data_IF_609338193863
#
_entry.id   IF_609338193863
#
_cell.length_a   1.000
_cell.length_b   1.000
_cell.length_c   1.000
_cell.angle_alpha   90.00
_cell.angle_beta   90.00
_cell.angle_gamma   90.00
#
_symmetry.space_group_name_H-M   'P 1'
#
loop_
_entity.id
_entity.type
_entity.pdbx_description
1 polymer ?
#
# COMPACT_ATOMS: atom_id res chain seq x y z
N UNK A 1 4.54 8.61 68.37
CA UNK A 1 3.42 8.38 67.47
C UNK A 1 3.64 8.98 66.20
N UNK A 2 3.70 8.32 65.19
CA UNK A 2 3.19 8.72 63.98
C UNK A 2 4.42 9.34 62.96
N UNK A 3 5.42 9.26 62.58
CA UNK A 3 6.07 9.67 61.63
C UNK A 3 6.49 8.50 60.38
N UNK A 4 6.08 7.30 60.56
CA UNK A 4 6.33 6.19 59.60
C UNK A 4 5.16 5.53 58.32
N UNK A 5 4.20 6.53 58.44
CA UNK A 5 3.02 6.19 57.69
C UNK A 5 3.09 7.03 56.52
N UNK A 6 3.93 8.42 56.47
CA UNK A 6 3.61 9.06 54.98
C UNK A 6 4.70 8.83 53.88
N UNK A 7 6.24 7.46 54.10
CA UNK A 7 6.83 7.41 53.12
C UNK A 7 6.41 6.36 52.20
N UNK A 8 5.21 5.50 52.65
CA UNK A 8 4.58 4.79 51.52
C UNK A 8 3.84 4.73 50.94
N UNK A 9 3.03 6.32 50.63
CA UNK A 9 2.18 7.06 49.68
C UNK A 9 3.32 7.73 48.57
N UNK A 10 4.18 7.45 48.73
CA UNK A 10 5.16 8.51 47.39
C UNK A 10 5.35 7.31 46.71
N UNK A 11 5.67 6.11 46.47
CA UNK A 11 6.09 5.27 45.60
C UNK A 11 5.11 4.65 45.14
N UNK A 12 3.85 4.67 45.63
CA UNK A 12 2.74 4.11 44.15
C UNK A 12 2.42 5.29 43.50
N UNK A 13 2.86 6.03 43.75
CA UNK A 13 2.08 7.23 42.04
C UNK A 13 3.31 7.28 41.44
N UNK A 14 4.71 6.80 41.12
CA UNK A 14 5.48 6.62 39.98
C UNK A 14 5.20 5.61 39.67
N UNK A 15 4.75 4.35 39.54
CA UNK A 15 4.26 3.03 39.21
C UNK A 15 3.34 3.25 38.30
N UNK A 16 2.36 4.09 38.20
CA UNK A 16 1.24 4.64 37.02
C UNK A 16 1.73 5.44 35.69
N UNK A 17 2.99 5.92 35.63
CA UNK A 17 4.25 6.70 34.56
C UNK A 17 4.23 5.89 33.44
N UNK A 18 4.59 4.38 33.83
CA UNK A 18 5.06 3.05 32.74
C UNK A 18 3.87 2.52 32.29
N UNK A 19 3.13 3.12 31.40
CA UNK A 19 1.86 3.02 31.06
C UNK A 19 1.97 3.04 29.18
N UNK A 20 3.12 2.28 29.04
CA UNK A 20 3.36 1.41 27.53
C UNK A 20 2.63 2.35 27.07
N UNK A 21 3.40 3.01 25.88
CA UNK A 21 2.98 3.68 24.34
C UNK A 21 3.10 2.60 23.45
N UNK A 22 3.80 1.45 23.66
CA UNK A 22 3.61 0.63 22.18
C UNK A 22 2.55 -0.42 22.14
N UNK A 23 1.44 -0.07 23.26
CA UNK A 23 0.04 -0.96 22.89
C UNK A 23 -0.82 -0.06 21.93
N UNK A 24 -0.67 1.25 21.87
CA UNK A 24 -1.50 2.12 20.83
C UNK A 24 -0.65 2.14 19.43
N UNK A 25 -0.06 1.91 19.42
CA UNK A 25 0.95 1.87 18.07
C UNK A 25 0.97 0.72 17.07
N UNK A 26 0.85 -0.73 18.24
CA UNK A 26 0.26 -1.91 17.59
C UNK A 26 -0.90 -2.12 17.14
N UNK A 27 -1.80 -1.42 18.06
CA UNK A 27 -3.18 -1.28 17.20
C UNK A 27 -3.36 -0.63 15.94
N UNK A 28 -3.04 0.47 15.77
CA UNK A 28 -2.87 1.36 14.85
C UNK A 28 -2.66 0.83 13.27
N UNK A 29 -1.34 0.05 13.52
CA UNK A 29 -0.63 -0.32 12.14
C UNK A 29 -1.25 -1.21 11.91
N UNK A 30 -2.00 -2.53 12.74
CA UNK A 30 -2.78 -3.54 12.28
C UNK A 30 -4.48 -2.96 11.86
N UNK A 31 -4.44 -2.05 12.20
CA UNK A 31 -5.74 -1.26 11.46
C UNK A 31 -6.01 -0.99 10.06
N UNK A 32 -4.88 -0.61 9.81
CA UNK A 32 -3.96 0.02 8.36
C UNK A 32 -3.96 -1.08 7.08
N UNK A 33 -3.15 -2.64 8.07
CA UNK A 33 -2.56 -3.54 6.99
C UNK A 33 -3.88 -3.64 6.80
N UNK A 34 -5.01 -4.14 7.62
CA UNK A 34 -6.90 -4.89 7.29
C UNK A 34 -7.29 -3.53 6.20
N UNK A 35 -6.95 -2.76 6.10
CA UNK A 35 -7.73 -1.46 5.01
C UNK A 35 -6.79 -1.69 3.30
N UNK A 36 -5.67 -2.50 3.99
CA UNK A 36 -4.81 -2.90 2.39
C UNK A 36 -5.29 -4.22 1.63
N UNK A 37 -5.54 -5.27 2.78
CA UNK A 37 -6.21 -6.58 2.87
C UNK A 37 -7.00 -6.54 1.53
N UNK A 38 -7.17 -7.60 0.16
CA UNK A 38 -8.44 -7.78 -0.71
C UNK A 38 -8.05 -7.12 -2.26
N UNK A 39 -8.82 -7.24 -2.87
CA UNK A 39 -8.77 -6.94 -4.42
C UNK A 39 -8.86 -5.61 -4.66
N UNK A 40 -8.29 -4.88 -5.57
CA UNK A 40 -8.01 -3.53 -6.00
C UNK A 40 -7.94 -3.65 -7.49
N UNK A 41 -8.88 -2.68 -8.04
CA UNK A 41 -9.01 -2.52 -9.48
C UNK A 41 -8.34 -1.08 -9.85
N UNK A 42 -7.24 -0.49 -10.84
CA UNK A 42 -6.81 0.33 -10.78
C UNK A 42 -8.06 1.35 -11.65
N UNK A 43 -8.07 2.76 -11.51
CA UNK A 43 -8.51 3.39 -11.68
C UNK A 43 -7.70 4.33 -13.07
N UNK A 44 -6.65 4.77 -11.90
CA UNK A 44 -6.02 5.86 -13.12
C UNK A 44 -4.44 6.33 -12.84
N UNK A 45 -3.93 6.53 -13.65
CA UNK A 45 -2.21 6.48 -13.13
C UNK A 45 -1.75 8.18 -13.40
N UNK A 46 -1.22 9.24 -12.66
CA UNK A 46 -1.44 10.21 -13.07
C UNK A 46 0.21 10.73 -13.00
N UNK A 47 0.70 11.50 -13.52
CA UNK A 47 2.12 12.25 -13.24
C UNK A 47 1.67 13.87 -13.03
N UNK A 48 2.46 13.91 -11.94
CA UNK A 48 2.47 15.38 -11.45
C UNK A 48 3.71 15.86 -11.67
N UNK A 49 4.14 17.05 -12.34
CA UNK A 49 4.97 17.62 -12.59
C UNK A 49 5.42 19.22 -11.36
N UNK A 50 7.33 19.55 -11.68
CA UNK A 50 7.61 19.89 -11.02
C UNK A 50 7.14 21.02 -10.23
N UNK A 51 6.29 21.96 -11.35
CA UNK A 51 5.56 23.26 -11.85
C UNK A 51 3.63 22.95 -11.04
N UNK A 52 3.66 21.85 -10.42
CA UNK A 52 2.49 21.38 -9.88
C UNK A 52 1.38 21.23 -10.70
N UNK A 53 1.15 21.32 -12.35
CA UNK A 53 0.70 20.91 -13.09
C UNK A 53 0.51 18.97 -13.24
N UNK A 54 -0.46 18.42 -13.46
CA UNK A 54 -1.16 17.20 -13.24
C UNK A 54 -1.90 16.46 -15.01
N UNK A 55 -1.04 15.60 -15.24
CA UNK A 55 -1.73 14.77 -16.34
C UNK A 55 -1.77 13.55 -15.97
N UNK A 56 -3.47 12.93 -16.47
CA UNK A 56 -3.28 11.86 -16.85
C UNK A 56 -2.02 10.84 -17.40
N UNK A 57 -1.84 9.88 -17.33
CA UNK A 57 -1.06 9.22 -18.10
C UNK A 57 -0.89 8.23 -18.34
N UNK A 58 -2.55 7.91 -17.45
CA UNK A 58 -2.82 6.57 -18.04
C UNK A 58 -4.79 6.30 -17.70
N UNK A 59 -5.47 6.07 -17.86
CA UNK A 59 -6.99 5.99 -17.84
C UNK A 59 -7.53 4.85 -18.03
N UNK A 60 -7.44 3.49 -17.58
CA UNK A 60 -7.80 2.71 -17.05
C UNK A 60 -9.35 2.00 -17.84
N UNK A 61 -9.81 2.44 -18.92
CA UNK A 61 -10.48 1.79 -19.83
C UNK A 61 -10.39 0.68 -20.71
N UNK A 62 -11.93 0.34 -20.81
CA UNK A 62 -11.41 -1.29 -21.94
C UNK A 62 -11.33 -2.44 -20.84
N UNK A 63 -10.50 -2.50 -21.34
CA UNK A 63 -9.78 -4.27 -21.17
C UNK A 63 -8.82 -3.77 -19.90
N UNK A 64 -8.34 -2.80 -19.34
CA UNK A 64 -7.74 -2.13 -18.09
C UNK A 64 -8.79 -2.19 -16.90
N UNK A 65 -10.21 -2.13 -16.83
CA UNK A 65 -11.19 -2.13 -16.29
C UNK A 65 -11.05 -3.87 -15.56
N UNK A 66 -10.38 -4.65 -16.30
CA UNK A 66 -10.71 -5.61 -15.97
C UNK A 66 -8.60 -6.54 -14.77
N UNK A 67 -8.29 -5.29 -14.93
CA UNK A 67 -7.14 -5.31 -13.94
C UNK A 67 -7.00 -5.72 -12.48
N UNK A 68 -6.64 -6.65 -11.95
CA UNK A 68 -6.65 -6.73 -10.28
C UNK A 68 -5.31 -7.02 -9.74
N UNK A 69 -5.34 -5.98 -8.50
CA UNK A 69 -4.31 -6.51 -7.41
C UNK A 69 -4.83 -6.71 -6.01
N UNK A 70 -4.30 -8.15 -5.98
CA UNK A 70 -4.36 -8.55 -4.85
C UNK A 70 -3.73 -8.89 -3.31
N UNK A 71 -3.47 -8.22 -2.28
CA UNK A 71 -3.14 -8.57 -0.97
C UNK A 71 -4.17 -9.26 -0.15
N UNK A 72 -3.23 -9.97 0.28
CA UNK A 72 -3.77 -11.34 1.39
C UNK A 72 -3.07 -11.18 2.22
N UNK A 73 -4.15 -11.47 3.56
CA UNK A 73 -3.38 -11.49 4.74
C UNK A 73 -1.73 -12.37 5.04
N UNK A 74 -1.10 -13.28 4.28
CA UNK A 74 0.01 -14.30 4.46
C UNK A 74 1.30 -13.45 3.36
N UNK A 75 0.48 -12.03 3.53
CA UNK A 75 1.72 -11.07 2.72
C UNK A 75 1.57 -11.74 1.47
N UNK A 76 1.33 -12.68 0.78
CA UNK A 76 1.17 -12.35 -0.56
C UNK A 76 0.79 -11.29 -1.42
N UNK A 77 0.92 -10.95 -2.53
CA UNK A 77 0.58 -9.84 -4.21
C UNK A 77 0.59 -10.77 -4.89
N UNK A 78 -0.35 -10.47 -5.44
CA UNK A 78 -0.78 -10.94 -7.38
C UNK A 78 -1.51 -9.81 -8.18
N UNK A 79 -0.86 -9.53 -9.44
CA UNK A 79 -1.32 -8.93 -9.98
C UNK A 79 -2.40 -9.83 -11.48
N UNK A 80 -2.85 -9.42 -12.01
CA UNK A 80 -4.07 -9.76 -13.11
C UNK A 80 -4.17 -8.66 -14.19
N UNK A 81 -3.22 -8.58 -15.24
CA UNK A 81 -3.30 -7.14 -16.21
C UNK A 81 -4.17 -8.06 -17.26
N UNK A 82 -5.23 -7.17 -18.21
CA UNK A 82 -5.78 -7.56 -19.18
C UNK A 82 -5.50 -6.42 -20.40
N UNK A 83 -4.88 -7.05 -21.43
CA UNK A 83 -5.04 -6.08 -22.67
C UNK A 83 -6.02 -6.75 -23.91
N UNK A 84 -6.52 -5.78 -25.15
CA UNK A 84 -7.46 -5.70 -25.61
C UNK A 84 -6.22 -6.80 -26.91
N UNK A 85 -6.61 -7.89 -27.26
CA UNK A 85 -6.21 -8.59 -28.40
C UNK A 85 -6.31 -8.02 -29.82
N UNK A 86 -6.22 -8.48 -30.89
CA UNK A 86 -5.91 -8.07 -32.19
C UNK A 86 -7.24 -8.07 -32.77
N UNK A 87 -8.37 -9.08 -32.40
CA UNK A 87 -9.71 -8.84 -32.00
C UNK A 87 -10.88 -8.17 -31.47
N UNK A 88 -9.92 -7.08 -30.56
CA UNK A 88 -10.59 -6.40 -29.48
C UNK A 88 -11.09 -7.05 -28.23
N UNK A 89 -11.18 -8.47 -28.37
CA UNK A 89 -11.31 -8.82 -26.98
C UNK A 89 -10.35 -9.05 -25.92
N UNK A 90 -10.74 -9.01 -24.71
CA UNK A 90 -9.89 -8.71 -23.49
C UNK A 90 -9.46 -10.54 -23.17
N UNK A 91 -7.50 -10.33 -23.13
CA UNK A 91 -7.35 -11.66 -22.77
C UNK A 91 -6.34 -10.97 -21.59
N UNK A 92 -5.92 -11.95 -20.65
CA UNK A 92 -5.13 -11.56 -19.94
C UNK A 92 -3.83 -11.18 -20.31
N UNK A 93 -3.03 -10.51 -19.80
CA UNK A 93 -1.37 -10.06 -20.62
C UNK A 93 -0.50 -10.93 -19.97
N UNK A 94 0.14 -11.87 -20.71
CA UNK A 94 0.88 -13.11 -20.28
C UNK A 94 2.29 -12.30 -20.08
N UNK A 95 2.45 -11.05 -20.10
CA UNK A 95 3.49 -10.74 -19.23
C UNK A 95 3.44 -10.73 -17.95
N UNK A 96 2.10 -10.49 -17.74
CA UNK A 96 1.71 -11.01 -16.00
C UNK A 96 1.70 -11.86 -15.85
N UNK A 97 1.38 -13.19 -16.51
CA UNK A 97 1.81 -14.35 -16.29
C UNK A 97 3.13 -15.22 -16.26
N UNK A 98 4.00 -13.99 -16.41
CA UNK A 98 5.46 -14.77 -15.42
C UNK A 98 5.89 -14.33 -14.19
N UNK A 99 5.08 -13.75 -13.82
CA UNK A 99 4.78 -13.64 -12.11
C UNK A 99 4.94 -14.71 -11.40
N UNK A 100 6.08 -15.41 -10.64
CA UNK A 100 6.08 -16.91 -9.89
C UNK A 100 6.00 -16.00 -8.36
N UNK A 101 6.22 -15.44 -7.81
CA UNK A 101 5.98 -14.93 -6.36
C UNK A 101 5.97 -13.60 -6.46
N UNK A 102 4.46 -13.01 -5.81
CA UNK A 102 4.40 -11.97 -5.56
C UNK A 102 4.39 -11.45 -4.17
N UNK A 103 5.14 -10.79 -2.86
CA UNK A 103 4.27 -10.73 -1.38
C UNK A 103 5.06 -8.81 -1.54
N UNK A 104 4.07 -8.54 -0.22
CA UNK A 104 3.81 -7.25 0.06
C UNK A 104 3.71 -7.10 1.75
N UNK A 105 4.52 -6.20 2.09
CA UNK A 105 4.71 -5.58 3.53
C UNK A 105 4.63 -3.71 3.70
N UNK A 106 3.40 -3.47 4.65
CA UNK A 106 3.70 -2.20 4.97
C UNK A 106 4.66 -2.05 5.74
N UNK A 107 5.54 -0.88 5.52
CA UNK A 107 6.34 -0.66 6.60
C UNK A 107 5.76 0.47 7.42
N UNK A 108 6.81 0.68 8.15
CA UNK A 108 6.57 2.29 8.88
C UNK A 108 6.64 3.74 7.98
N UNK A 109 5.97 4.54 8.60
CA UNK A 109 5.36 5.50 7.72
C UNK A 109 4.50 5.71 6.64
N UNK A 110 3.85 4.35 6.46
CA UNK A 110 2.97 4.07 5.37
C UNK A 110 3.53 4.28 4.12
N UNK A 111 4.33 3.27 4.35
CA UNK A 111 5.20 3.17 2.78
C UNK A 111 4.94 1.22 2.63
N UNK A 112 4.34 1.30 1.47
CA UNK A 112 4.20 0.24 0.91
C UNK A 112 5.55 -0.68 0.27
N UNK A 113 5.75 -1.73 0.30
CA UNK A 113 6.41 -2.42 -0.36
C UNK A 113 5.76 -3.72 -1.03
N UNK A 114 6.11 -3.88 -2.60
CA UNK A 114 5.73 -4.69 -3.19
C UNK A 114 6.80 -5.59 -3.69
N UNK A 115 7.52 -6.67 -3.60
CA UNK A 115 8.57 -7.62 -3.96
C UNK A 115 7.91 -8.67 -5.30
N UNK A 116 8.48 -8.88 -6.53
CA UNK A 116 7.73 -9.29 -7.33
C UNK A 116 8.83 -10.06 -7.75
N UNK A 117 9.02 -11.74 -8.18
CA UNK A 117 9.97 -12.66 -9.06
C UNK A 117 9.35 -13.19 -9.84
N UNK A 118 9.86 -13.39 -11.22
CA UNK A 118 9.36 -13.38 -12.20
C UNK A 118 10.09 -14.33 -12.90
N UNK A 119 8.98 -15.84 -13.77
CA UNK A 119 9.49 -17.39 -13.81
C UNK A 119 11.35 -17.48 -14.68
N UNK A 120 11.62 -15.85 -15.09
CA UNK A 120 12.85 -15.90 -15.72
C UNK A 120 14.35 -15.87 -14.94
N UNK A 121 13.83 -15.32 -13.84
CA UNK A 121 14.85 -14.99 -12.48
C UNK A 121 14.62 -14.07 -12.29
N UNK A 122 13.88 -12.60 -13.01
CA UNK A 122 14.32 -11.60 -12.64
C UNK A 122 13.41 -11.29 -11.76
N UNK A 123 13.59 -9.97 -10.71
CA UNK A 123 13.00 -9.36 -9.72
C UNK A 123 12.53 -7.89 -9.55
N UNK A 124 11.45 -7.69 -8.93
CA UNK A 124 11.30 -6.40 -8.66
C UNK A 124 10.99 -5.71 -7.57
N UNK A 125 11.39 -4.88 -6.85
CA UNK A 125 10.79 -4.12 -5.47
C UNK A 125 10.50 -2.61 -5.68
N UNK A 126 8.60 -2.50 -5.52
CA UNK A 126 8.36 -1.82 -5.81
C UNK A 126 8.04 -0.75 -4.08
N UNK A 127 8.83 0.63 -4.12
CA UNK A 127 8.26 1.04 -2.68
C UNK A 127 7.42 1.99 -2.66
N UNK A 128 6.31 2.79 -2.50
CA UNK A 128 5.09 3.30 -2.72
C UNK A 128 4.58 4.30 -1.40
N UNK A 129 4.60 5.36 -1.20
CA UNK A 129 3.54 6.06 -0.26
C UNK A 129 2.33 5.69 -0.39
N UNK A 130 1.40 4.71 0.47
CA UNK A 130 0.36 4.77 0.32
C UNK A 130 -0.96 6.08 1.52
N UNK A 131 -1.90 6.27 0.82
CA UNK A 131 -2.87 6.79 0.99
C UNK A 131 -3.91 6.37 0.98
N UNK A 132 -5.16 6.44 2.15
CA UNK A 132 -6.48 6.16 2.05
C UNK A 132 -7.45 7.07 1.77
N UNK A 133 -7.71 7.31 0.62
CA UNK A 133 -8.62 8.68 0.44
C UNK A 133 -9.99 8.21 0.94
N UNK A 134 -10.19 6.57 1.23
CA UNK A 134 -11.38 6.16 1.63
C UNK A 134 -11.62 4.57 1.97
N UNK A 135 -12.50 4.41 2.64
CA UNK A 135 -12.40 2.88 2.47
C UNK A 135 -12.28 2.07 1.45
N UNK A 136 -12.64 2.30 0.40
CA UNK A 136 -12.50 1.55 -0.96
C UNK A 136 -11.94 1.97 -1.85
N UNK A 137 -11.28 3.41 -1.83
CA UNK A 137 -9.79 4.11 -2.59
C UNK A 137 -8.55 4.21 -2.08
N UNK A 138 -7.50 3.83 -2.67
CA UNK A 138 -6.05 4.20 -1.84
C UNK A 138 -5.49 4.81 -3.46
N UNK A 139 -4.27 5.65 -2.99
CA UNK A 139 -3.79 6.31 -3.63
C UNK A 139 -2.00 5.52 -3.55
N UNK A 140 -1.67 4.97 -4.63
CA UNK A 140 0.01 4.72 -4.39
C UNK A 140 0.91 5.74 -5.07
N UNK A 141 1.91 6.84 -4.26
CA UNK A 141 2.64 7.15 -4.70
C UNK A 141 4.22 7.09 -5.29
N UNK A 142 4.72 7.33 -6.01
CA UNK A 142 6.21 6.55 -6.30
C UNK A 142 6.75 8.16 -6.90
N UNK A 143 7.95 8.29 -6.22
CA UNK A 143 9.25 9.00 -6.94
C UNK A 143 8.87 9.15 -8.23
N UNK A 144 9.28 10.40 -8.60
CA UNK A 144 9.20 10.68 -10.56
C UNK A 144 10.69 10.16 -11.24
N UNK A 145 10.89 9.56 -12.29
CA UNK A 145 12.08 9.31 -13.09
C UNK A 145 13.02 10.04 -13.54
N UNK A 146 12.14 11.27 -14.05
CA UNK A 146 12.53 12.46 -15.00
C UNK A 146 12.42 13.56 -14.23
N UNK A 147 13.61 14.56 -14.48
CA UNK A 147 13.50 16.22 -13.75
C UNK A 147 12.32 17.06 -14.37
N UNK A 148 11.62 16.57 -14.80
CA UNK A 148 10.11 17.36 -15.24
C UNK A 148 8.68 16.80 -14.10
N UNK A 149 9.22 15.74 -13.82
CA UNK A 149 7.88 15.09 -13.09
C UNK A 149 8.36 14.91 -11.27
N UNK A 150 7.51 15.66 -10.15
CA UNK A 150 7.78 15.31 -9.34
C UNK A 150 7.76 14.07 -8.37
N UNK A 151 6.62 13.60 -9.19
CA UNK A 151 5.72 12.19 -8.59
C UNK A 151 4.94 11.85 -9.46
N UNK A 152 4.62 10.11 -9.68
CA UNK A 152 3.47 10.09 -10.25
C UNK A 152 2.70 8.74 -8.84
N UNK A 153 1.40 9.12 -9.01
CA UNK A 153 0.19 8.74 -8.41
C UNK A 153 -0.59 7.53 -9.32
N UNK A 154 -1.16 6.32 -8.61
CA UNK A 154 -1.78 5.06 -8.84
C UNK A 154 -3.16 5.45 -8.01
N UNK A 155 -4.23 5.73 -8.36
CA UNK A 155 -5.87 5.52 -7.86
C UNK A 155 -6.09 4.05 -7.88
N UNK A 156 -6.60 3.22 -6.89
CA UNK A 156 -7.20 1.67 -7.07
C UNK A 156 -8.54 1.94 -6.30
N UNK A 157 -9.63 1.16 -6.46
CA UNK A 157 -10.70 1.00 -6.34
C UNK A 157 -11.02 -0.15 -5.71
N UNK A 158 -11.46 -0.38 -4.46
CA UNK A 158 -11.88 -2.26 -4.08
C UNK A 158 -12.97 -2.68 -4.66
N UNK A 159 -12.60 -4.01 -5.11
CA UNK A 159 -13.83 -4.59 -5.73
C UNK A 159 -14.07 -5.84 -4.62
N UNK A 160 -14.85 -6.77 -4.80
CA UNK A 160 -15.50 -7.47 -4.04
C UNK A 160 -15.82 -8.59 -4.68
#
# INVERSE_FOLDING_TARGET
>A
MNTVKSILLLTVAILLGACSTDAEKDRMENTKTELILGTWKPIKFVAVHQDGTANSVETYEGCGESNRWTFTKSGRFSKEEFKANANGSCKQDMESSTMEIGSWALLENDQLSIFIAYTDGGTDLYRSEITFLDHNTIRLSYEGDSPEIDYFYGEYTRVE
#
